data_IF_275851249236
#
_entry.id   IF_275851249236
#
_cell.length_a   1.000
_cell.length_b   1.000
_cell.length_c   1.000
_cell.angle_alpha   90.00
_cell.angle_beta   90.00
_cell.angle_gamma   90.00
#
_symmetry.space_group_name_H-M   'P 1'
#
loop_
_entity.id
_entity.type
_entity.pdbx_description
1 polymer ?
#
# COMPACT_ATOMS: atom_id res chain seq x y z
N UNK A 1 -11.95 -29.64 -0.45
CA UNK A 1 -10.58 -30.25 0.40
C UNK A 1 -10.18 -28.68 0.64
N UNK A 2 -10.48 -27.63 0.93
CA UNK A 2 -9.81 -26.65 1.02
C UNK A 2 -10.24 -26.20 2.48
N UNK A 3 -11.45 -26.17 3.00
CA UNK A 3 -11.90 -25.61 4.65
C UNK A 3 -11.15 -26.86 5.63
N UNK A 4 -11.02 -27.76 4.90
CA UNK A 4 -10.64 -29.28 6.01
C UNK A 4 -9.03 -29.23 6.54
N UNK A 5 -8.32 -28.50 5.13
CA UNK A 5 -6.94 -28.00 5.07
C UNK A 5 -6.43 -26.67 5.56
N UNK A 6 -7.63 -26.08 5.74
CA UNK A 6 -7.42 -24.58 6.41
C UNK A 6 -6.20 -24.48 7.31
N UNK A 7 -6.01 -25.51 8.23
CA UNK A 7 -4.54 -25.49 9.18
C UNK A 7 -3.37 -25.92 8.48
N UNK A 8 -3.36 -25.69 7.27
CA UNK A 8 -2.23 -25.66 6.38
C UNK A 8 -1.75 -24.89 6.03
N UNK A 9 -3.03 -23.77 5.66
CA UNK A 9 -2.51 -22.41 4.88
C UNK A 9 -2.88 -21.39 6.26
N UNK A 10 -2.96 -21.89 7.49
CA UNK A 10 -2.71 -20.52 8.74
C UNK A 10 -1.77 -20.94 9.27
N UNK A 11 -1.09 -21.97 9.17
CA UNK A 11 0.02 -22.54 10.53
C UNK A 11 0.32 -23.73 9.46
N UNK A 12 1.99 -23.46 9.11
CA UNK A 12 3.14 -22.71 9.78
C UNK A 12 3.14 -21.88 9.31
N UNK A 13 3.45 -20.66 10.30
CA UNK A 13 3.72 -19.60 10.17
C UNK A 13 5.34 -19.80 9.70
N UNK A 14 5.46 -19.92 8.92
CA UNK A 14 7.05 -20.04 8.02
C UNK A 14 7.82 -18.82 7.66
N UNK A 15 8.90 -18.84 6.62
CA UNK A 15 9.28 -17.71 5.92
C UNK A 15 8.89 -16.64 5.14
N UNK A 16 8.37 -17.41 4.53
CA UNK A 16 7.08 -16.58 3.34
C UNK A 16 6.20 -15.71 4.73
N UNK A 17 5.35 -16.42 5.05
CA UNK A 17 4.41 -15.67 6.26
C UNK A 17 4.93 -14.32 6.93
N UNK A 18 5.81 -14.29 7.19
CA UNK A 18 6.77 -13.57 8.18
C UNK A 18 7.39 -12.40 7.22
N UNK A 19 7.87 -12.70 6.13
CA UNK A 19 8.13 -11.62 4.92
C UNK A 19 7.03 -10.66 4.15
N UNK A 20 5.76 -11.49 4.22
CA UNK A 20 4.40 -10.58 4.30
C UNK A 20 4.14 -10.14 5.14
N UNK A 21 4.36 -10.48 6.03
CA UNK A 21 3.43 -9.83 7.38
C UNK A 21 4.46 -8.40 7.51
N UNK A 22 6.02 -7.93 7.11
CA UNK A 22 6.50 -6.98 7.25
C UNK A 22 6.46 -6.53 5.79
N UNK A 23 6.42 -6.96 5.24
CA UNK A 23 6.05 -6.06 3.77
C UNK A 23 5.08 -5.49 4.00
N UNK A 24 3.57 -5.89 4.56
CA UNK A 24 2.41 -5.78 4.58
C UNK A 24 3.04 -4.04 5.70
N UNK A 25 3.31 -4.39 6.80
CA UNK A 25 3.57 -2.77 7.75
C UNK A 25 4.39 -2.25 7.15
N UNK A 26 5.72 -2.50 6.52
CA UNK A 26 6.44 -1.26 5.65
C UNK A 26 5.38 -0.53 4.92
N UNK A 27 4.62 -1.23 4.28
CA UNK A 27 3.44 -0.25 3.08
C UNK A 27 2.22 0.19 4.07
N UNK A 28 1.86 -0.30 4.79
CA UNK A 28 0.34 0.21 5.75
C UNK A 28 0.15 1.85 5.88
N UNK A 29 1.56 2.24 6.01
CA UNK A 29 1.87 4.11 6.39
C UNK A 29 1.24 4.38 4.77
N UNK A 30 1.46 4.01 3.98
CA UNK A 30 1.30 4.81 2.57
C UNK A 30 0.06 4.23 1.90
N UNK A 31 -0.54 3.16 2.04
CA UNK A 31 -1.66 2.98 1.79
C UNK A 31 -2.97 3.60 2.66
N UNK A 32 -2.78 3.70 4.00
CA UNK A 32 -3.11 4.58 4.93
C UNK A 32 -3.52 5.74 4.59
N UNK A 33 -2.39 6.29 4.23
CA UNK A 33 -2.31 8.11 4.16
C UNK A 33 -2.94 8.29 2.70
N UNK A 34 -3.04 7.38 1.82
CA UNK A 34 -3.84 7.00 0.08
C UNK A 34 -5.54 6.95 0.37
N UNK A 35 -5.76 6.11 1.57
CA UNK A 35 -7.08 5.80 1.79
C UNK A 35 -7.52 6.88 2.30
N UNK A 36 -7.18 7.35 3.01
CA UNK A 36 -7.43 8.26 4.17
C UNK A 36 -8.14 9.41 3.11
N UNK A 37 -7.73 9.68 1.94
CA UNK A 37 -7.99 10.87 0.86
C UNK A 37 -9.51 10.52 0.20
N UNK A 38 -9.95 9.52 0.42
CA UNK A 38 -11.14 8.58 -0.39
C UNK A 38 -12.42 8.05 0.66
N UNK A 39 -12.27 8.01 1.72
CA UNK A 39 -12.62 7.55 2.98
C UNK A 39 -13.64 8.96 3.44
N UNK A 40 -13.57 10.09 3.29
CA UNK A 40 -14.58 11.02 3.47
C UNK A 40 -16.32 10.38 3.71
N UNK A 41 -16.78 10.65 5.01
CA UNK A 41 -17.89 10.36 5.31
C UNK A 41 -18.41 9.17 5.67
N UNK A 42 -17.44 7.87 5.41
CA UNK A 42 -18.25 6.49 5.89
C UNK A 42 -17.18 6.96 7.46
N UNK A 43 -18.26 5.81 7.91
CA UNK A 43 -18.16 5.38 9.28
C UNK A 43 -16.89 4.46 9.18
N UNK A 44 -16.51 3.85 10.58
CA UNK A 44 -14.86 3.42 10.62
C UNK A 44 -15.24 2.26 10.37
N UNK A 45 -16.18 1.15 10.47
CA UNK A 45 -16.85 -0.58 10.16
C UNK A 45 -16.99 -0.68 8.44
N UNK A 46 -17.75 0.69 8.18
CA UNK A 46 -17.41 0.51 6.42
C UNK A 46 -16.50 0.72 5.80
N UNK A 47 -15.16 1.63 6.73
CA UNK A 47 -13.99 1.73 5.55
C UNK A 47 -13.29 0.64 6.00
N UNK A 48 -13.54 -0.28 6.94
CA UNK A 48 -12.56 -1.38 7.39
C UNK A 48 -13.36 -2.97 6.42
N UNK A 49 -14.48 -2.96 6.25
CA UNK A 49 -15.57 -3.66 5.03
C UNK A 49 -15.03 -3.37 4.15
N UNK A 50 -14.79 -2.18 3.09
CA UNK A 50 -14.50 -1.37 1.94
C UNK A 50 -13.16 -2.10 1.87
N UNK A 51 -12.19 -1.61 2.52
CA UNK A 51 -10.91 -2.40 2.56
C UNK A 51 -10.13 -3.93 2.51
N UNK A 52 -11.34 -4.55 3.17
CA UNK A 52 -11.35 -6.07 3.21
C UNK A 52 -11.94 -6.65 1.67
N UNK A 53 -13.31 -6.13 1.04
CA UNK A 53 -13.82 -6.74 0.28
C UNK A 53 -13.46 -5.94 -1.27
N UNK A 54 -13.00 -4.64 -1.40
CA UNK A 54 -12.77 -4.01 -3.05
C UNK A 54 -11.62 -4.49 -3.56
N UNK A 55 -10.75 -4.64 -2.44
CA UNK A 55 -9.47 -5.19 -3.27
C UNK A 55 -9.10 -6.74 -3.12
N UNK A 56 -9.76 -7.33 -2.38
CA UNK A 56 -10.07 -9.15 -2.47
C UNK A 56 -10.72 -9.63 -3.26
N UNK A 57 -11.76 -9.24 -4.16
CA UNK A 57 -12.32 -9.36 -5.21
C UNK A 57 -10.83 -9.86 -6.63
N UNK A 58 -10.79 -8.49 -7.20
CA UNK A 58 -9.62 -8.75 -8.11
C UNK A 58 -8.48 -9.00 -7.55
N UNK A 59 -7.80 -9.23 -6.49
CA UNK A 59 -6.88 -10.39 -5.89
C UNK A 59 -7.39 -11.50 -6.44
N UNK A 60 -8.31 -11.86 -5.65
CA UNK A 60 -8.89 -13.59 -6.18
C UNK A 60 -9.30 -13.69 -7.45
N UNK A 61 -9.46 -12.83 -8.39
CA UNK A 61 -9.95 -13.02 -9.48
C UNK A 61 -8.78 -13.43 -10.66
N UNK A 62 -7.69 -12.80 -9.86
CA UNK A 62 -6.51 -12.87 -10.62
C UNK A 62 -5.67 -13.67 -10.41
N UNK A 63 -5.33 -14.12 -8.80
CA UNK A 63 -4.97 -15.76 -8.45
C UNK A 63 -5.58 -16.66 -9.17
N UNK A 64 -6.84 -16.49 -9.43
CA UNK A 64 -7.21 -17.62 -9.69
C UNK A 64 -7.37 -17.71 -11.25
N UNK A 65 -7.60 -17.04 -12.32
CA UNK A 65 -7.03 -16.99 -13.56
C UNK A 65 -5.13 -17.82 -13.82
N UNK A 66 -4.85 -16.63 -13.25
CA UNK A 66 -3.18 -17.41 -13.28
C UNK A 66 -2.80 -18.67 -12.94
N UNK A 67 -3.42 -18.76 -11.71
CA UNK A 67 -3.35 -20.59 -11.48
C UNK A 67 -4.16 -21.76 -12.10
N UNK A 68 -5.39 -21.44 -12.99
CA UNK A 68 -5.99 -21.89 -13.42
C UNK A 68 -4.95 -22.08 -15.05
N UNK A 69 -4.17 -20.89 -15.33
CA UNK A 69 -3.33 -21.25 -16.15
C UNK A 69 -1.97 -22.09 -16.38
N UNK A 70 -1.17 -21.69 -14.81
CA UNK A 70 -0.49 -23.00 -14.49
C UNK A 70 -0.81 -24.39 -14.24
N UNK A 71 -2.13 -24.71 -13.72
CA UNK A 71 -2.65 -26.31 -13.50
C UNK A 71 -2.87 -26.83 -15.18
N UNK A 72 -3.16 -25.98 -16.22
CA UNK A 72 -3.97 -26.30 -17.84
C UNK A 72 -2.90 -26.54 -18.41
N UNK A 73 -1.40 -26.03 -17.86
CA UNK A 73 -0.30 -25.74 -18.57
C UNK A 73 -0.69 -25.29 -19.74
N UNK A 74 -1.14 -24.00 -19.72
CA UNK A 74 -1.83 -23.21 -21.10
C UNK A 74 -0.35 -22.53 -21.22
N UNK A 75 0.82 -22.45 -22.52
CA UNK A 75 1.25 -21.50 -22.57
C UNK A 75 0.93 -20.62 -23.27
N UNK A 76 2.20 -19.34 -22.01
CA UNK A 76 1.60 -17.80 -22.39
C UNK A 76 2.23 -17.13 -23.29
N UNK A 77 2.88 -17.97 -24.36
CA UNK A 77 3.40 -17.61 -25.22
C UNK A 77 2.64 -16.27 -26.39
N UNK A 78 3.32 -15.50 -26.85
CA UNK A 78 2.91 -14.67 -28.09
C UNK A 78 2.48 -13.23 -27.27
N UNK A 79 1.00 -13.01 -27.33
CA UNK A 79 0.77 -11.85 -27.04
C UNK A 79 0.30 -11.79 -25.89
N UNK A 80 0.17 -12.44 -25.43
CA UNK A 80 -0.56 -13.09 -23.51
C UNK A 80 0.61 -12.59 -22.77
N UNK A 81 2.25 -13.11 -23.00
CA UNK A 81 3.09 -12.59 -22.40
C UNK A 81 3.57 -10.76 -22.54
N UNK A 82 3.31 -10.72 -23.73
CA UNK A 82 3.99 -9.12 -24.00
C UNK A 82 2.67 -8.54 -23.13
N UNK A 83 1.63 -8.21 -23.07
CA UNK A 83 0.45 -8.02 -22.53
C UNK A 83 1.03 -7.76 -20.74
N UNK A 84 1.21 -9.04 -20.33
CA UNK A 84 1.82 -9.44 -18.79
C UNK A 84 2.51 -8.48 -18.30
N UNK A 85 3.63 -8.71 -19.42
CA UNK A 85 4.53 -7.71 -19.09
C UNK A 85 4.78 -5.82 -19.10
N UNK A 86 3.51 -5.31 -20.27
CA UNK A 86 3.26 -4.09 -20.03
C UNK A 86 2.74 -3.72 -19.17
N UNK A 87 1.87 -4.87 -18.63
CA UNK A 87 0.37 -4.25 -17.44
C UNK A 87 1.63 -4.30 -16.60
N UNK A 88 2.67 -5.17 -16.20
CA UNK A 88 3.41 -5.25 -15.11
C UNK A 88 4.50 -4.23 -15.16
N UNK A 89 5.12 -3.34 -16.05
CA UNK A 89 5.26 -2.11 -16.12
C UNK A 89 5.07 -1.23 -15.72
N UNK A 90 3.77 -0.94 -16.83
CA UNK A 90 2.68 0.13 -16.25
C UNK A 90 2.28 0.29 -14.85
N UNK A 91 2.26 -0.90 -13.99
CA UNK A 91 1.82 -0.83 -12.75
C UNK A 91 2.91 -0.07 -11.70
N UNK A 92 4.63 -0.86 -12.12
CA UNK A 92 5.75 -0.71 -11.74
C UNK A 92 5.80 1.22 -11.84
N UNK A 93 5.41 1.67 -12.80
CA UNK A 93 5.42 3.64 -13.19
C UNK A 93 4.67 3.93 -12.09
N UNK A 94 3.44 3.27 -12.17
CA UNK A 94 2.44 4.18 -11.76
C UNK A 94 2.81 4.34 -10.21
N UNK A 95 3.42 2.85 -9.65
CA UNK A 95 3.33 2.73 -7.95
C UNK A 95 4.76 3.54 -7.49
N UNK A 96 5.38 3.80 -8.81
CA UNK A 96 6.84 4.66 -8.07
C UNK A 96 6.33 6.35 -8.22
N UNK A 97 5.21 6.46 -9.39
CA UNK A 97 5.03 7.61 -9.20
C UNK A 97 4.31 7.97 -7.81
N UNK A 98 3.64 7.06 -7.59
CA UNK A 98 2.20 7.42 -6.44
C UNK A 98 3.47 7.71 -4.97
N UNK A 99 4.40 6.97 -5.03
CA UNK A 99 5.39 6.53 -3.70
C UNK A 99 6.26 7.66 -4.08
N UNK A 100 6.97 8.55 -5.06
CA UNK A 100 7.63 9.61 -5.32
C UNK A 100 6.82 10.49 -4.77
N UNK A 101 5.72 11.08 -5.12
CA UNK A 101 4.76 11.99 -4.38
C UNK A 101 4.82 11.72 -3.32
N UNK A 102 4.51 10.63 -2.23
CA UNK A 102 4.19 10.76 -1.38
C UNK A 102 5.56 11.17 -0.50
N UNK A 103 6.16 10.74 -0.70
CA UNK A 103 7.20 11.24 0.25
C UNK A 103 7.83 12.22 0.11
N UNK A 104 7.67 12.70 -1.46
CA UNK A 104 8.53 14.18 -1.70
C UNK A 104 7.28 15.14 -1.07
N UNK A 105 5.79 14.79 -1.27
CA UNK A 105 5.05 15.49 -0.30
C UNK A 105 5.38 15.88 0.93
N UNK A 106 5.14 14.88 2.20
CA UNK A 106 5.82 14.45 3.63
C UNK A 106 6.96 15.20 3.80
N UNK A 107 8.06 15.14 2.84
CA UNK A 107 9.52 15.89 3.30
C UNK A 107 9.30 17.64 2.75
N UNK A 108 8.34 17.83 1.63
CA UNK A 108 8.55 19.14 1.35
C UNK A 108 9.40 19.49 0.51
N UNK A 109 9.87 18.38 -0.40
CA UNK A 109 10.94 18.35 -1.15
C UNK A 109 10.00 18.75 -2.60
N UNK A 110 9.26 19.87 -3.14
CA UNK A 110 8.40 20.16 -4.24
C UNK A 110 9.33 20.79 -4.96
N UNK A 111 8.38 20.55 -6.48
CA UNK A 111 9.27 21.37 -7.82
C UNK A 111 8.99 22.44 -7.54
N UNK A 112 8.14 23.17 -6.53
CA UNK A 112 7.91 24.56 -6.43
C UNK A 112 9.10 25.48 -5.46
N UNK A 113 9.83 24.33 -5.04
CA UNK A 113 10.42 24.75 -3.76
C UNK A 113 11.89 24.44 -4.51
N UNK A 114 12.26 23.60 -5.14
CA UNK A 114 13.94 23.36 -6.09
C UNK A 114 13.84 23.01 -7.08
N UNK A 115 12.98 23.56 -7.89
CA UNK A 115 12.98 23.55 -9.29
C UNK A 115 12.83 22.15 -9.65
N UNK A 116 13.14 22.02 -11.04
CA UNK A 116 12.46 21.00 -11.60
C UNK A 116 13.43 19.96 -11.85
N UNK A 117 14.31 20.73 -12.50
CA UNK A 117 16.31 19.79 -12.87
C UNK A 117 16.66 19.81 -11.34
N UNK A 118 16.85 19.95 -10.10
CA UNK A 118 17.18 19.64 -8.80
C UNK A 118 16.47 18.50 -8.56
N UNK A 119 15.05 19.17 -8.57
CA UNK A 119 13.67 17.81 -8.08
C UNK A 119 14.20 16.55 -8.48
N UNK A 120 14.41 16.26 -10.25
CA UNK A 120 14.84 15.05 -11.13
C UNK A 120 15.83 14.48 -10.01
N UNK A 121 17.13 14.96 -10.18
CA UNK A 121 18.21 14.75 -9.72
C UNK A 121 18.06 14.26 -8.70
N UNK A 122 17.54 14.59 -7.18
CA UNK A 122 17.76 14.39 -5.98
C UNK A 122 16.52 13.28 -5.98
N UNK A 123 15.58 13.15 -6.91
CA UNK A 123 15.08 11.94 -6.56
C UNK A 123 15.03 10.32 -7.14
N UNK A 124 16.05 10.78 -8.48
CA UNK A 124 16.88 9.99 -9.17
C UNK A 124 17.91 9.15 -7.99
N UNK A 125 18.67 10.34 -7.47
CA UNK A 125 20.01 10.02 -6.93
C UNK A 125 19.22 9.20 -5.04
N UNK A 126 18.23 9.76 -4.91
CA UNK A 126 17.54 8.67 -3.62
C UNK A 126 17.23 7.34 -3.78
N UNK A 127 16.66 7.05 -5.34
CA UNK A 127 15.82 6.18 -5.04
C UNK A 127 17.13 5.13 -5.29
N UNK A 128 17.95 5.50 -6.38
CA UNK A 128 18.98 4.86 -6.66
C UNK A 128 20.09 4.36 -5.31
N UNK A 129 20.25 5.45 -4.76
CA UNK A 129 20.87 5.14 -3.09
C UNK A 129 19.78 3.89 -2.64
N UNK A 130 18.86 4.19 -1.82
CA UNK A 130 18.03 3.21 -1.79
C UNK A 130 17.89 1.66 -2.23
N UNK A 131 17.51 1.76 -3.74
CA UNK A 131 18.09 0.54 -4.29
C UNK A 131 19.18 -0.24 -3.86
N UNK A 132 20.65 0.21 -3.80
CA UNK A 132 22.04 0.16 -3.86
C UNK A 132 22.17 -0.39 -1.69
N UNK A 133 21.26 0.33 -1.12
CA UNK A 133 21.28 -0.28 0.38
C UNK A 133 20.44 -0.97 0.80
N UNK A 134 19.01 -1.59 0.24
CA UNK A 134 18.71 -2.92 -0.09
C UNK A 134 19.27 -4.05 -1.12
N UNK A 135 19.47 -3.85 -1.86
CA UNK A 135 20.76 -4.70 -2.48
C UNK A 135 22.14 -5.15 -2.08
N UNK A 136 22.59 -4.22 -0.83
CA UNK A 136 23.61 -4.61 0.05
C UNK A 136 23.09 -4.90 1.40
N UNK A 137 21.67 -5.15 1.89
CA UNK A 137 21.07 -6.21 2.29
C UNK A 137 21.14 -5.25 4.14
N UNK A 138 21.34 -3.45 4.02
CA UNK A 138 21.20 -2.97 5.07
C UNK A 138 20.00 -2.45 5.31
N UNK A 139 19.18 -2.61 4.07
CA UNK A 139 17.75 -2.37 4.69
C UNK A 139 17.06 -3.54 3.83
N UNK A 140 17.00 -4.17 5.55
CA UNK A 140 15.89 -5.57 5.02
C UNK A 140 14.88 -5.34 5.83
N UNK A 141 13.61 -6.04 5.10
CA UNK A 141 12.58 -5.68 5.25
C UNK A 141 11.66 -5.85 6.55
N UNK A 142 12.39 -6.39 6.98
CA UNK A 142 12.40 -6.78 9.20
C UNK A 142 12.31 -5.89 9.53
N UNK A 143 13.65 -5.39 9.51
CA UNK A 143 14.12 -3.48 10.06
C UNK A 143 12.62 -2.72 9.85
N UNK A 144 12.64 -2.64 8.49
CA UNK A 144 11.54 -1.45 8.27
C UNK A 144 10.10 -1.69 8.96
N UNK A 145 9.38 -2.88 8.30
CA UNK A 145 8.47 -3.53 8.92
C UNK A 145 8.34 -3.08 10.97
N UNK A 146 9.57 -3.85 11.28
CA UNK A 146 9.45 -3.41 13.03
C UNK A 146 9.23 -2.20 13.40
N UNK A 147 10.22 -1.16 12.67
CA UNK A 147 10.07 0.41 12.80
C UNK A 147 8.83 0.96 12.60
N UNK A 148 8.27 0.31 11.60
CA UNK A 148 6.76 0.64 11.47
C UNK A 148 5.63 0.38 12.84
N UNK A 149 5.78 -1.02 12.40
CA UNK A 149 5.36 -1.71 14.27
C UNK A 149 5.51 -0.89 15.24
N UNK A 150 7.10 0.06 15.79
CA UNK A 150 7.25 0.39 16.87
C UNK A 150 6.48 1.85 16.50
N UNK A 151 6.41 2.40 15.47
CA UNK A 151 5.98 3.38 15.37
C UNK A 151 4.07 3.74 15.69
N UNK A 152 3.14 2.39 15.04
CA UNK A 152 1.94 2.48 15.91
C UNK A 152 1.82 2.04 17.41
N UNK A 153 2.80 1.28 18.09
CA UNK A 153 2.44 1.35 19.33
C UNK A 153 2.80 2.19 20.13
N UNK A 154 3.85 3.45 19.14
CA UNK A 154 3.94 4.62 20.06
C UNK A 154 2.92 5.24 19.93
N UNK A 155 2.37 5.73 18.18
CA UNK A 155 1.53 6.40 18.68
C UNK A 155 0.00 5.55 18.92
N UNK A 156 -0.28 4.80 19.31
CA UNK A 156 -1.53 4.53 20.28
C UNK A 156 -1.46 4.56 21.23
N UNK A 157 -0.16 4.43 22.18
CA UNK A 157 0.38 4.64 23.76
C UNK A 157 0.08 5.85 23.77
N UNK A 158 0.44 6.97 22.60
CA UNK A 158 0.47 8.42 23.02
C UNK A 158 -1.04 8.89 23.38
N UNK A 159 -2.10 7.98 21.83
CA UNK A 159 -3.65 8.36 21.98
C UNK A 159 -4.33 8.52 23.08
N UNK A 160 -4.04 6.60 23.77
CA UNK A 160 -4.57 6.61 24.88
C UNK A 160 -3.82 7.52 26.38
N UNK A 161 -2.95 7.95 26.20
CA UNK A 161 -2.37 8.46 27.50
C UNK A 161 -2.77 9.73 27.28
N UNK A 162 -2.65 10.76 26.32
CA UNK A 162 -2.78 11.82 25.96
C UNK A 162 -4.11 12.96 25.09
N UNK A 163 -4.72 11.87 24.48
CA UNK A 163 -5.73 11.64 23.58
C UNK A 163 -7.25 10.87 24.09
N UNK A 164 -7.08 10.49 24.64
CA UNK A 164 -8.26 9.57 24.80
C UNK A 164 -9.31 9.84 24.83
N UNK A 165 -10.04 11.13 25.99
CA UNK A 165 -11.05 12.08 25.53
C UNK A 165 -11.12 12.51 24.29
N UNK A 166 -10.42 12.96 23.50
CA UNK A 166 -11.23 13.37 22.11
C UNK A 166 -10.81 12.23 20.96
N UNK A 167 -10.20 11.48 21.21
CA UNK A 167 -10.56 10.06 20.34
C UNK A 167 -11.78 9.28 21.17
N UNK A 168 -12.92 9.20 22.33
CA UNK A 168 -13.47 8.82 22.58
C UNK A 168 -14.75 9.80 21.90
N UNK A 169 -14.64 10.89 21.97
CA UNK A 169 -15.66 11.68 21.39
C UNK A 169 -16.07 12.27 19.98
N UNK A 170 -14.80 11.01 19.43
CA UNK A 170 -15.69 11.01 18.07
C UNK A 170 -16.19 10.36 17.76
N UNK A 171 -18.08 10.93 17.31
CA UNK A 171 -19.29 10.20 17.10
C UNK A 171 -19.18 9.93 15.36
N UNK A 172 -18.18 10.71 14.65
CA UNK A 172 -18.36 10.71 13.30
C UNK A 172 -17.09 11.07 12.36
N UNK A 173 -17.11 11.20 10.98
CA UNK A 173 -16.28 12.07 10.61
C UNK A 173 -16.84 13.26 10.71
N UNK A 174 -15.67 14.30 10.64
CA UNK A 174 -16.25 15.93 10.77
C UNK A 174 -17.17 16.40 9.45
N UNK A 175 -18.17 17.21 9.51
CA UNK A 175 -18.94 17.28 8.49
C UNK A 175 -18.36 18.32 7.33
N UNK A 176 -17.55 18.80 7.67
CA UNK A 176 -16.54 19.12 6.89
C UNK A 176 -16.16 18.08 5.77
N UNK A 177 -15.99 16.64 5.88
CA UNK A 177 -15.77 15.92 5.24
C UNK A 177 -16.92 15.77 4.32
N UNK A 178 -17.35 16.09 3.48
CA UNK A 178 -18.70 16.30 2.92
C UNK A 178 -17.88 15.33 1.78
N UNK A 179 -18.46 14.26 0.99
CA UNK A 179 -18.28 13.66 -0.29
C UNK A 179 -18.53 14.78 -1.71
N UNK A 180 -16.79 15.42 -1.98
CA UNK A 180 -16.93 16.39 -3.01
C UNK A 180 -17.21 15.78 -4.49
N UNK A 181 -18.05 15.17 -4.64
CA UNK A 181 -18.13 14.39 -6.05
C UNK A 181 -18.03 15.56 -7.44
N UNK A 182 -17.84 16.57 -7.14
CA UNK A 182 -17.44 17.44 -8.71
C UNK A 182 -15.67 17.26 -8.32
N UNK A 183 -15.06 16.49 -7.73
CA UNK A 183 -14.11 16.16 -8.21
C UNK A 183 -13.60 15.08 -9.50
N UNK A 184 -14.64 14.10 -9.53
CA UNK A 184 -14.93 13.19 -10.72
C UNK A 184 -14.70 14.20 -11.55
N UNK A 185 -15.91 14.90 -11.79
CA UNK A 185 -16.45 15.40 -13.37
C UNK A 185 -15.09 16.48 -13.83
N UNK A 186 -13.90 16.70 -13.17
CA UNK A 186 -12.71 17.60 -13.53
C UNK A 186 -11.89 16.29 -14.20
N UNK A 187 -11.76 14.94 -14.04
CA UNK A 187 -10.94 14.06 -14.39
C UNK A 187 -11.45 13.67 -16.16
N UNK A 188 -12.81 14.20 -16.55
CA UNK A 188 -13.38 13.88 -17.34
C UNK A 188 -12.99 14.67 -19.14
#
# INVERSE_FOLDING_TARGET
DYFANMHQFVLPINDYHEFYLFWWFAWSIMIGQFTSRFVGGLKTYQVLAAMLIFPSIPIAAWFAVLYHYHEAGIATDGLVNFAMVFVGIVFVINSLDSLVRLYTDNLGITVQKLGKAKYIALNIAALSLLTLLFKLNFLQIQWVGAIVIGIFFACFGYILVQKYKAVANIEGSPKENEIDYTKIETVS
#
